data_IF_078819831809
#
_entry.id   IF_078819831809
#
_cell.length_a   1.000
_cell.length_b   1.000
_cell.length_c   1.000
_cell.angle_alpha   90.00
_cell.angle_beta   90.00
_cell.angle_gamma   90.00
#
_symmetry.space_group_name_H-M   'P 1'
#
loop_
_entity.id
_entity.type
_entity.pdbx_description
1 polymer ?
#
# COMPACT_ATOMS: atom_id res chain seq x y z
N UNK A 1 9.89 9.45 15.83
CA UNK A 1 10.31 8.73 14.93
C UNK A 1 8.65 7.75 13.96
N UNK A 2 8.31 8.73 12.83
CA UNK A 2 7.09 7.84 12.70
C UNK A 2 7.56 6.34 11.41
N UNK A 3 7.13 5.71 11.85
CA UNK A 3 7.36 4.31 11.78
C UNK A 3 5.84 3.82 10.63
N UNK A 4 6.13 3.94 9.24
CA UNK A 4 4.97 4.03 8.82
C UNK A 4 4.55 2.43 8.91
N UNK A 5 3.49 2.47 9.33
CA UNK A 5 2.43 1.00 9.69
C UNK A 5 2.93 0.36 8.42
N UNK A 6 2.63 -1.32 8.70
CA UNK A 6 2.38 -2.18 7.56
C UNK A 6 1.10 -1.78 6.92
N UNK A 7 1.08 -1.40 5.31
CA UNK A 7 -0.18 -1.04 4.77
C UNK A 7 -0.21 -1.28 3.08
N UNK A 8 -1.02 -0.80 2.26
CA UNK A 8 -1.34 -0.67 0.99
C UNK A 8 -1.08 1.11 1.06
N UNK A 9 -0.12 1.66 0.39
CA UNK A 9 0.00 2.65 -0.33
C UNK A 9 0.39 2.70 -2.66
N UNK A 10 -0.14 4.00 -2.49
CA UNK A 10 0.46 4.38 -3.72
C UNK A 10 1.42 4.34 -4.27
N UNK A 11 1.78 3.51 -5.50
CA UNK A 11 2.95 2.68 -6.31
C UNK A 11 3.36 4.22 -7.22
N UNK A 12 4.25 4.99 -7.02
CA UNK A 12 4.87 5.96 -7.93
C UNK A 12 4.93 5.52 -8.88
N UNK A 13 5.27 4.66 -9.61
CA UNK A 13 5.77 4.30 -11.06
C UNK A 13 4.23 3.81 -11.48
N UNK A 14 3.44 3.42 -10.73
CA UNK A 14 1.83 2.97 -11.18
C UNK A 14 0.70 3.32 -10.43
N UNK A 15 0.30 5.02 -10.78
CA UNK A 15 -0.98 5.45 -9.88
C UNK A 15 -1.82 4.93 -10.07
N UNK A 16 -2.51 3.65 -10.73
CA UNK A 16 -3.65 3.19 -10.32
C UNK A 16 -3.44 1.93 -9.58
N UNK A 17 -1.96 1.99 -8.91
CA UNK A 17 -1.66 0.29 -8.09
C UNK A 17 -1.56 1.16 -6.73
N UNK A 18 -1.58 -0.05 -5.65
CA UNK A 18 -1.30 0.22 -4.35
C UNK A 18 0.05 -1.20 -4.58
N UNK A 19 1.27 -0.55 -3.72
CA UNK A 19 1.53 -1.65 -2.96
C UNK A 19 1.89 -1.58 -1.89
N UNK A 20 2.72 -3.01 -1.24
CA UNK A 20 2.46 -3.11 0.10
C UNK A 20 3.23 -2.91 1.07
N UNK A 21 3.44 -1.72 2.05
CA UNK A 21 4.73 -1.89 2.73
C UNK A 21 4.77 -2.52 4.17
N UNK A 22 5.15 -2.84 4.45
CA UNK A 22 5.75 -3.87 5.71
C UNK A 22 6.00 -3.46 6.90
N UNK A 23 6.70 -1.96 6.77
CA UNK A 23 6.47 -0.81 7.78
C UNK A 23 8.20 -1.01 7.49
N UNK A 24 8.75 -2.04 6.80
CA UNK A 24 10.73 -1.60 6.78
C UNK A 24 11.20 -1.48 5.42
N UNK A 25 10.06 -2.27 4.46
CA UNK A 25 10.49 -2.11 2.93
C UNK A 25 8.93 -2.45 2.06
N UNK A 26 8.91 -1.60 1.33
CA UNK A 26 7.58 -2.43 -0.05
C UNK A 26 7.95 -3.89 -0.44
N UNK A 27 6.62 -4.48 -0.42
CA UNK A 27 7.02 -5.67 -1.16
C UNK A 27 6.78 -5.64 -2.06
N UNK A 28 6.64 -7.54 -2.53
CA UNK A 28 6.36 -7.23 -4.01
C UNK A 28 4.73 -7.33 -4.58
N UNK A 29 4.06 -7.36 -3.11
CA UNK A 29 2.38 -7.53 -3.33
C UNK A 29 1.87 -5.90 -4.29
N UNK A 30 1.43 -5.92 -4.95
CA UNK A 30 0.73 -4.79 -5.67
C UNK A 30 -0.49 -5.12 -5.80
N UNK A 31 -1.79 -4.34 -5.65
CA UNK A 31 -2.96 -4.82 -5.69
C UNK A 31 -3.61 -3.43 -6.62
N UNK A 32 -4.59 -3.51 -7.56
CA UNK A 32 -4.76 -2.46 -8.61
C UNK A 32 -5.91 -1.24 -7.29
N UNK A 33 -5.70 -0.06 -7.53
CA UNK A 33 -6.36 0.77 -6.31
C UNK A 33 -7.76 0.88 -6.91
N UNK A 34 -8.07 0.26 -8.00
CA UNK A 34 -9.99 0.42 -8.48
C UNK A 34 -10.31 -0.81 -7.70
N UNK A 35 -9.97 -1.73 -6.42
CA UNK A 35 -10.66 -2.80 -5.81
C UNK A 35 -11.46 -1.94 -5.10
N UNK A 36 -12.99 -2.12 -4.35
CA UNK A 36 -14.05 -2.45 -4.27
C UNK A 36 -13.43 -2.34 -2.46
N UNK A 37 -13.15 -2.26 -2.06
CA UNK A 37 -12.81 -2.86 -0.65
C UNK A 37 -11.38 -2.82 -0.19
N UNK A 38 -11.06 -1.77 0.31
CA UNK A 38 -9.93 -1.23 1.07
C UNK A 38 -10.28 -0.38 2.72
N UNK A 39 -11.59 -0.10 3.20
CA UNK A 39 -11.72 0.04 4.41
C UNK A 39 -11.22 -0.86 5.35
N UNK A 40 -10.02 0.31 5.86
CA UNK A 40 -9.41 -0.68 6.96
C UNK A 40 -8.02 0.56 7.04
N UNK A 41 -8.02 1.28 8.00
CA UNK A 41 -7.00 1.43 9.36
C UNK A 41 -8.17 2.26 10.05
N UNK A 42 -8.22 1.55 11.28
CA UNK A 42 -8.82 1.79 12.42
C UNK A 42 -7.85 1.66 13.20
#
# INVERSE_FOLDING_TARGET
MSQQPSGWYDDPSQPDMLRYWDGVSWTNHTAPKKSPTASQST
#
